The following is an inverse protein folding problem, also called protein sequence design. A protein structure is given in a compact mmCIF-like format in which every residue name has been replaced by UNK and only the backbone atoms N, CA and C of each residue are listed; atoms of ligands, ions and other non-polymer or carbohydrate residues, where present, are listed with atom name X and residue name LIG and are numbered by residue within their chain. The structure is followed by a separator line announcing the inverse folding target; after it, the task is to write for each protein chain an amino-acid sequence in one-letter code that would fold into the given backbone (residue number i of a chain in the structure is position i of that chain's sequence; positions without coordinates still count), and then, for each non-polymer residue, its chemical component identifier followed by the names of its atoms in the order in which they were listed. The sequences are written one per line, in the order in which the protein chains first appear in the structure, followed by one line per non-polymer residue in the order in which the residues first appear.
data_IF_707354301231
#
_entry.id   IF_707354301231
#
_cell.length_a   1.000
_cell.length_b   1.000
_cell.length_c   1.000
_cell.angle_alpha   90.00
_cell.angle_beta   90.00
_cell.angle_gamma   90.00
#
_symmetry.space_group_name_H-M   'P 1'
#
loop_
_entity.id
_entity.type
_entity.pdbx_description
1 polymer ?
#
# COMPACT_ATOMS: atom_id res chain seq x y z
N UNK A 1 -27.03 -8.50 7.25
CA UNK A 1 -26.05 -6.89 6.81
C UNK A 1 -24.94 -7.74 5.19
N UNK A 2 -25.06 -7.20 4.37
CA UNK A 2 -24.68 -7.03 2.84
C UNK A 2 -23.52 -6.83 3.10
N UNK A 3 -22.09 -7.06 2.15
CA UNK A 3 -20.93 -7.27 2.42
C UNK A 3 -20.84 -5.44 1.84
N UNK A 4 -21.60 -5.07 1.00
CA UNK A 4 -21.45 -3.71 0.65
C UNK A 4 -22.00 -2.85 1.30
N UNK A 5 -22.56 -3.21 2.26
CA UNK A 5 -22.99 -1.72 4.11
C UNK A 5 -21.68 -2.26 4.76
N UNK A 6 -20.56 -3.47 4.53
CA UNK A 6 -19.39 -3.46 5.45
C UNK A 6 -18.60 -2.47 5.08
N UNK A 7 -18.63 -1.33 5.13
CA UNK A 7 -17.95 0.00 4.26
C UNK A 7 -16.49 -0.61 4.99
N UNK A 8 -15.30 0.55 4.48
CA UNK A 8 -14.07 0.44 4.85
C UNK A 8 -14.01 1.42 5.38
N UNK A 9 -14.20 1.59 6.79
CA UNK A 9 -14.24 2.57 7.92
C UNK A 9 -13.49 2.36 9.00
N UNK A 10 -12.45 3.23 9.37
CA UNK A 10 -12.32 3.41 10.89
C UNK A 10 -12.91 2.35 11.90
N UNK A 11 -11.79 1.29 12.38
CA UNK A 11 -12.04 0.61 13.31
C UNK A 11 -12.10 1.40 14.86
N UNK A 12 -13.58 1.18 15.69
CA UNK A 12 -13.16 1.67 16.40
C UNK A 12 -12.68 1.28 17.90
N UNK A 13 -11.93 2.32 18.41
CA UNK A 13 -11.13 1.61 19.67
C UNK A 13 -11.46 1.12 20.96
N UNK A 14 -11.15 -0.18 21.61
CA UNK A 14 -11.71 -0.14 22.91
C UNK A 14 -12.35 0.74 24.30
N UNK A 15 -12.58 0.38 24.67
CA UNK A 15 -13.05 1.22 25.99
C UNK A 15 -11.84 2.18 26.42
N UNK A 16 -10.38 1.01 26.39
CA UNK A 16 -8.97 1.22 26.96
C UNK A 16 -8.21 1.86 26.10
N UNK A 17 -8.50 1.96 24.45
CA UNK A 17 -7.57 2.70 23.61
C UNK A 17 -7.01 1.55 22.92
N UNK A 18 -7.36 0.34 22.71
CA UNK A 18 -7.20 -0.65 22.07
C UNK A 18 -7.64 -0.97 20.80
N UNK A 19 -7.70 -0.85 19.42
CA UNK A 19 -8.51 -1.21 18.51
C UNK A 19 -7.76 -2.68 17.67
N UNK A 20 -8.52 -3.61 17.88
CA UNK A 20 -8.64 -5.13 16.94
C UNK A 20 -9.15 -5.17 15.27
N UNK A 21 -7.81 -4.87 14.67
CA UNK A 21 -8.02 -5.18 12.82
C UNK A 21 -7.89 -6.98 12.66
N UNK A 22 -8.79 -7.42 12.18
CA UNK A 22 -8.68 -8.89 12.03
C UNK A 22 -9.14 -9.16 10.57
N UNK A 23 -7.83 -9.32 9.63
CA UNK A 23 -7.80 -9.16 8.44
C UNK A 23 -8.44 -9.98 7.87
N UNK A 24 -8.40 -11.39 8.12
CA UNK A 24 -9.37 -12.32 7.53
C UNK A 24 -10.45 -12.13 7.46
N UNK A 25 -10.91 -11.29 8.51
CA UNK A 25 -12.59 -10.61 8.22
C UNK A 25 -12.80 -9.82 7.42
N UNK A 26 -11.94 -9.26 6.70
CA UNK A 26 -11.84 -8.02 5.87
C UNK A 26 -11.69 -8.15 4.65
N UNK A 27 -12.40 -7.36 3.96
CA UNK A 27 -12.49 -7.68 2.31
C UNK A 27 -11.21 -7.47 1.69
N UNK A 28 -10.33 -7.50 0.93
CA UNK A 28 -9.56 -6.92 -0.33
C UNK A 28 -10.29 -6.26 -1.13
N UNK A 29 -10.36 -4.57 -0.73
CA UNK A 29 -10.84 -3.69 -1.43
C UNK A 29 -9.69 -3.68 -3.10
N UNK A 30 -9.96 -3.06 -4.30
CA UNK A 30 -9.36 -2.34 -4.89
C UNK A 30 -8.83 -1.14 -4.79
N UNK A 31 -7.79 -0.90 -5.65
CA UNK A 31 -6.97 0.20 -5.03
C UNK A 31 -7.03 0.98 -6.95
N UNK A 32 -6.21 2.07 -6.91
CA UNK A 32 -6.15 2.75 -8.73
C UNK A 32 -5.32 1.78 -9.30
N UNK A 33 -4.57 0.87 -9.01
CA UNK A 33 -3.20 0.64 -9.46
C UNK A 33 -3.36 -1.35 -9.66
N UNK A 34 -3.39 -1.29 -11.31
CA UNK A 34 -4.04 -2.69 -11.58
C UNK A 34 -3.21 -3.94 -10.62
N UNK A 35 -3.74 -4.81 -10.32
CA UNK A 35 -3.23 -6.02 -9.61
C UNK A 35 -2.76 -5.43 -8.33
N UNK A 36 -3.63 -4.54 -7.37
CA UNK A 36 -2.87 -4.38 -6.11
C UNK A 36 -4.17 -3.99 -5.72
N UNK A 37 -4.32 -4.51 -4.33
CA UNK A 37 -5.30 -3.98 -3.55
C UNK A 37 -5.19 -4.46 -2.35
N UNK A 38 -6.26 -3.74 -1.46
CA UNK A 38 -5.71 -3.34 -0.16
C UNK A 38 -6.51 -3.82 0.99
N UNK A 39 -6.08 -3.79 2.44
CA UNK A 39 -6.90 -3.64 3.86
C UNK A 39 -6.42 -2.71 4.20
N UNK A 40 -7.05 -1.87 4.73
CA UNK A 40 -6.60 -0.59 5.56
C UNK A 40 -6.50 -1.42 7.18
N UNK A 41 -5.41 -1.04 7.72
CA UNK A 41 -5.71 -1.93 9.52
C UNK A 41 -5.65 -0.42 10.39
N UNK A 42 -5.32 1.02 10.03
CA UNK A 42 -5.42 1.91 10.47
C UNK A 42 -4.86 3.28 9.42
N UNK A 43 -5.58 4.19 9.60
CA UNK A 43 -5.12 5.07 9.46
C UNK A 43 -6.11 6.56 10.18
N UNK A 44 -4.77 7.69 9.85
CA UNK A 44 -5.17 9.01 10.53
C UNK A 44 -5.09 9.95 8.77
N UNK A 45 -6.14 9.99 8.69
CA UNK A 45 -6.25 11.12 7.49
C UNK A 45 -5.43 12.31 8.09
N UNK A 46 -5.87 13.17 9.13
CA UNK A 46 -5.67 14.13 9.27
C UNK A 46 -3.89 14.32 9.24
N UNK A 47 -3.11 13.11 9.87
CA UNK A 47 -1.66 12.71 9.98
C UNK A 47 -1.64 12.26 8.61
N UNK A 48 -2.24 11.74 7.62
CA UNK A 48 -1.68 11.23 6.61
C UNK A 48 -0.95 10.06 6.96
N UNK A 49 -1.40 9.47 7.82
CA UNK A 49 -0.65 7.56 8.44
C UNK A 49 -1.96 6.54 8.28
N UNK A 50 -0.92 5.56 7.72
CA UNK A 50 -2.09 4.31 6.96
C UNK A 50 -0.33 3.31 7.62
N UNK A 51 -1.69 2.29 8.05
CA UNK A 51 -1.02 0.83 8.34
C UNK A 51 -2.23 0.28 7.10
N UNK A 52 -1.49 -0.38 6.55
CA UNK A 52 -2.41 -1.82 5.83
C UNK A 52 -1.57 -3.04 5.48
N UNK A 53 -2.40 -3.92 4.80
CA UNK A 53 -1.64 -4.65 3.79
C UNK A 53 -1.92 -4.92 2.60
N UNK A 54 -1.28 -5.02 1.50
CA UNK A 54 -1.32 -4.62 0.48
C UNK A 54 -1.10 -6.11 -0.74
N UNK A 55 -2.06 -6.48 -1.02
CA UNK A 55 -1.65 -8.04 -1.91
C UNK A 55 -1.56 -7.22 -3.44
N UNK A 56 -0.49 -8.34 -4.09
CA UNK A 56 0.46 -7.96 -5.52
C UNK A 56 -0.31 -8.81 -6.39
N UNK A 57 -0.66 -8.91 -7.34
CA UNK A 57 -0.84 -10.13 -7.65
C UNK A 57 0.50 -10.34 -8.95
N UNK A 58 0.73 -11.90 -9.66
CA UNK A 58 2.20 -11.51 -10.06
C UNK A 58 1.77 -11.04 -11.45
N UNK A 59 2.99 -9.72 -11.45
CA UNK A 59 3.35 -9.23 -12.37
C UNK A 59 3.30 -7.53 -11.99
N UNK A 60 2.26 -7.56 -11.14
CA UNK A 60 1.62 -6.25 -10.49
C UNK A 60 2.78 -5.55 -10.33
N UNK A 61 2.48 -3.97 -10.78
CA UNK A 61 3.56 -2.84 -10.42
C UNK A 61 2.90 -1.20 -10.13
N UNK A 62 3.92 -0.87 -9.06
CA UNK A 62 3.05 0.23 -8.56
C UNK A 62 4.28 1.64 -9.50
N UNK A 63 3.57 2.46 -10.03
CA UNK A 63 4.33 3.51 -10.97
C UNK A 63 5.51 4.29 -9.43
N UNK A 64 6.57 4.97 -10.13
CA UNK A 64 7.37 5.37 -10.14
C UNK A 64 6.40 6.80 -8.68
N UNK A 65 7.10 6.58 -7.75
CA UNK A 65 6.51 7.49 -6.75
C UNK A 65 7.56 7.53 -5.75
N UNK A 66 7.35 8.75 -4.79
CA UNK A 66 8.40 9.40 -3.53
C UNK A 66 7.38 9.06 -2.15
N UNK A 67 8.23 8.75 -1.49
CA UNK A 67 8.11 8.50 -0.32
C UNK A 67 8.44 10.21 0.70
N UNK A 68 7.03 11.03 1.06
CA UNK A 68 7.88 11.95 2.14
C UNK A 68 8.22 11.67 3.31
N UNK A 69 8.14 10.73 4.03
CA UNK A 69 8.42 10.36 4.85
C UNK A 69 8.40 8.50 4.84
N UNK A 70 9.34 8.08 5.93
CA UNK A 70 9.99 6.91 6.17
C UNK A 70 8.40 5.83 5.61
N UNK A 71 8.97 4.87 5.01
CA UNK A 71 7.66 3.77 4.45
C UNK A 71 8.62 2.69 5.32
N UNK A 72 7.76 2.05 5.81
CA UNK A 72 8.20 0.42 6.35
C UNK A 72 7.89 -0.29 5.81
N UNK A 73 8.25 -1.85 5.88
CA UNK A 73 7.27 -3.24 4.89
C UNK A 73 7.96 -4.36 5.11
N UNK A 74 6.95 -4.88 5.84
CA UNK A 74 7.21 -6.85 5.82
C UNK A 74 6.64 -7.40 5.16
N UNK A 75 7.28 -8.31 4.56
CA UNK A 75 7.02 -8.88 3.52
C UNK A 75 6.41 -10.35 3.92
N UNK A 76 4.96 -10.41 4.01
CA UNK A 76 4.32 -11.25 4.07
C UNK A 76 4.15 -12.95 3.47
N UNK A 77 4.16 -13.05 2.41
CA UNK A 77 4.16 -13.45 0.89
C UNK A 77 4.47 -13.19 0.35
N UNK A 78 5.24 -14.28 -0.95
CA UNK A 78 5.92 -13.38 -1.87
C UNK A 78 7.19 -12.99 -2.17
N UNK A 79 7.41 -11.93 -2.88
CA UNK A 79 8.39 -11.11 -2.84
C UNK A 79 8.21 -10.13 -3.83
N UNK A 80 8.44 -8.69 -3.71
CA UNK A 80 8.50 -7.72 -4.56
C UNK A 80 9.86 -7.19 -4.85
N UNK A 81 10.33 -6.03 -5.67
CA UNK A 81 11.49 -5.72 -5.87
C UNK A 81 11.51 -3.93 -6.05
N UNK A 82 12.45 -3.13 -6.17
CA UNK A 82 12.58 -2.15 -7.21
C UNK A 82 14.22 -2.31 -7.45
N UNK A 83 14.87 -1.08 -8.18
CA UNK A 83 16.48 -0.58 -8.21
C UNK A 83 17.33 -1.04 -7.51
N UNK A 84 16.86 -1.29 -6.46
CA UNK A 84 18.06 -1.34 -5.23
C UNK A 84 18.48 -2.98 -5.03
N UNK A 85 17.33 -3.68 -4.43
CA UNK A 85 17.16 -5.33 -4.49
C UNK A 85 15.80 -5.55 -3.90
N UNK A 86 15.51 -6.88 -3.69
CA UNK A 86 14.34 -7.55 -3.99
C UNK A 86 14.52 -7.95 -2.23
N UNK A 87 13.08 -7.87 -1.27
CA UNK A 87 12.56 -8.30 -0.28
C UNK A 87 11.41 -9.52 -0.66
N UNK A 88 11.46 -10.61 0.54
CA UNK A 88 11.06 -11.56 0.07
C UNK A 88 10.45 -11.97 1.90
N UNK A 89 9.34 -13.00 0.92
CA UNK A 89 8.45 -13.22 2.62
C UNK A 89 9.36 -13.50 4.10
N UNK A 90 9.32 -12.83 4.79
CA UNK A 90 9.97 -12.80 6.13
C UNK A 90 11.22 -11.51 6.38
N UNK A 91 11.03 -10.99 4.99
CA UNK A 91 11.59 -9.91 5.42
C UNK A 91 11.44 -8.76 5.34
N UNK A 92 12.22 -7.21 6.05
CA UNK A 92 12.05 -5.89 6.10
C UNK A 92 12.52 -5.12 5.60
N UNK A 93 12.00 -3.87 4.71
CA UNK A 93 12.61 -2.90 4.06
C UNK A 93 11.70 -2.08 4.42
N UNK A 94 13.24 -0.59 4.67
CA UNK A 94 12.14 0.29 4.91
C UNK A 94 13.23 1.56 4.07
N UNK A 95 12.32 2.36 3.83
CA UNK A 95 13.00 3.73 2.85
C UNK A 95 13.34 4.70 3.50
N UNK A 96 13.74 5.86 4.12
CA UNK A 96 14.12 7.11 4.25
C UNK A 96 13.13 7.99 3.33
N UNK A 97 12.94 8.64 4.08
CA UNK A 97 12.53 9.99 3.48
C UNK A 97 12.75 10.49 2.02
N UNK A 98 12.47 10.78 1.20
CA UNK A 98 12.14 11.39 -0.08
C UNK A 98 12.76 10.61 -1.16
N UNK A 99 12.96 8.54 -0.48
CA UNK A 99 13.37 8.04 -1.87
C UNK A 99 12.31 7.94 -2.83
N UNK A 100 12.27 7.67 -3.98
CA UNK A 100 11.83 7.49 -5.25
C UNK A 100 12.08 6.34 -5.95
N UNK A 101 11.05 5.32 -6.21
CA UNK A 101 11.24 4.12 -6.99
C UNK A 101 10.18 3.98 -7.18
N UNK A 102 9.96 2.92 -8.02
CA UNK A 102 8.64 1.79 -8.84
C UNK A 102 9.41 0.63 -8.02
N UNK A 103 7.94 0.38 -7.94
CA UNK A 103 8.25 -0.99 -7.07
C UNK A 103 7.59 -1.87 -7.91
N UNK A 104 7.84 -3.52 -8.23
CA UNK A 104 6.83 -4.66 -8.71
C UNK A 104 6.77 -5.93 -8.17
N UNK A 105 6.17 -6.66 -8.89
CA UNK A 105 6.54 -8.22 -8.01
C UNK A 105 6.46 -9.10 -9.14
N UNK A 106 7.23 -9.78 -9.49
CA UNK A 106 7.02 -11.43 -10.54
C UNK A 106 5.79 -12.11 -9.82
N UNK A 107 5.89 -12.58 -8.79
CA UNK A 107 5.61 -13.88 -8.22
C UNK A 107 4.00 -13.69 -7.55
N UNK A 108 4.10 -12.17 -7.39
CA UNK A 108 2.85 -12.11 -6.22
C UNK A 108 3.32 -11.57 -4.91
N UNK A 109 2.90 -11.20 -4.26
CA UNK A 109 3.29 -10.64 -2.52
C UNK A 109 2.00 -10.51 -1.64
N UNK A 110 1.96 -10.43 -0.64
CA UNK A 110 1.43 -9.67 0.40
C UNK A 110 2.51 -9.16 1.26
N UNK A 111 1.95 -7.47 1.58
CA UNK A 111 2.80 -7.01 2.17
C UNK A 111 2.62 -6.24 3.45
N UNK A 112 3.31 -6.22 4.46
CA UNK A 112 2.15 -4.88 5.52
C UNK A 112 3.33 -3.47 5.49
N UNK A 113 2.63 -2.31 5.06
CA UNK A 113 3.15 -1.01 5.06
C UNK A 113 2.69 -0.69 5.67
N UNK A 114 3.93 0.65 6.30
CA UNK A 114 3.84 1.34 7.64
C UNK A 114 4.21 2.92 6.79
N UNK A 115 2.85 3.30 6.31
CA UNK A 115 3.24 4.55 6.24
C UNK A 115 2.77 6.29 7.02
N UNK A 116 3.89 7.06 7.39
CA UNK A 116 3.56 8.32 8.01
C UNK A 116 2.67 9.14 7.03
N UNK A 117 3.23 9.33 5.66
CA UNK A 117 2.44 10.13 4.73
C UNK A 117 2.24 9.34 3.57
N UNK A 118 1.24 9.45 2.61
CA UNK A 118 0.61 9.17 1.47
C UNK A 118 2.00 9.49 0.65
N UNK A 119 1.73 8.52 -0.63
CA UNK A 119 2.83 8.36 -1.33
C UNK A 119 2.38 9.27 -2.67
N UNK A 120 3.80 9.90 -3.07
CA UNK A 120 3.84 10.85 -4.28
C UNK A 120 4.03 10.76 -5.08
N UNK A 121 2.91 10.01 -6.29
CA UNK A 121 3.40 9.70 -7.63
C UNK A 121 3.56 11.08 -8.79
N UNK A 122 4.53 10.51 -9.59
CA UNK A 122 4.95 11.63 -10.86
C UNK A 122 3.32 11.48 -11.43
N UNK A 123 3.88 12.58 -11.61
CA UNK A 123 2.45 13.23 -12.28
C UNK A 123 2.56 12.73 -13.93
N UNK A 124 1.73 12.15 -14.76
CA UNK A 124 1.87 11.85 -16.30
C UNK A 124 1.55 13.34 -16.78
N UNK A 125 2.25 13.45 -17.65
CA UNK A 125 2.98 15.25 -18.80
C UNK A 125 1.39 14.72 -19.98
N UNK A 126 0.67 15.49 -20.02
CA UNK A 126 -0.06 15.77 -21.29
C UNK A 126 -0.49 15.19 -22.22
N UNK A 127 0.45 14.88 -21.51
CA UNK A 127 0.74 14.95 -22.51
C UNK A 127 0.22 14.56 -22.03
N UNK A 128 -0.16 15.09 -22.40
CA UNK A 128 -0.04 15.28 -22.22
C UNK A 128 -0.70 14.86 -21.96
N UNK A 129 -0.95 14.96 -21.98
CA UNK A 129 -1.19 15.05 -21.46
C UNK A 129 -1.58 14.56 -21.53
N UNK A 130 -2.04 14.27 -21.80
CA UNK A 130 -1.74 13.80 -21.82
C UNK A 130 -1.41 12.53 -21.52
N UNK A 131 -1.83 12.75 -21.50
CA UNK A 131 -1.16 11.86 -21.88
C UNK A 131 -0.86 11.25 -20.93
N UNK A 132 -1.75 11.31 -21.06
CA UNK A 132 -1.26 10.53 -20.53
C UNK A 132 -1.83 10.30 -19.91
N UNK A 133 -1.36 10.12 -19.93
CA UNK A 133 -1.83 9.88 -19.11
C UNK A 133 -1.71 8.67 -18.47
N UNK A 134 -1.81 8.83 -18.29
CA UNK A 134 -1.83 7.85 -17.77
C UNK A 134 -1.94 7.36 -17.43
N UNK A 135 -1.81 7.35 -17.64
CA UNK A 135 -1.91 5.92 -17.54
C UNK A 135 -1.88 5.89 -17.41
#
# INVERSE_FOLDING_TARGET
MRSADVQPRQLEPTPDGSTYAKPREMEWKPTQFEGISIKVLYEDLAKGEMTCLLKWAPGARLPIHKHPEIEQTWVLEGSFYDHEGIARAGEFVWRKPGSVHETRSDEGAVILAVYRKPNVFQKTRGFGRKAAKSR
#
